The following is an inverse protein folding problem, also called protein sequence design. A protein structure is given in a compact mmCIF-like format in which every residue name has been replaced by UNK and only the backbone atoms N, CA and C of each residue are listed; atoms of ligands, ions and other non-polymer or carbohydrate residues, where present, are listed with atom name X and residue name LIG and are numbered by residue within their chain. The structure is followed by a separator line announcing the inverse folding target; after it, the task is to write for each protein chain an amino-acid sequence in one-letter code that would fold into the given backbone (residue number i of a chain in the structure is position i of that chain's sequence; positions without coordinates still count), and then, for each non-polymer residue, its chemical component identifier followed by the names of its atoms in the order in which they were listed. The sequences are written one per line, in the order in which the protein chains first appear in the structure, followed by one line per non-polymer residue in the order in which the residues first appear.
data_IF_272408972635
#
_entry.id   IF_272408972635
#
_cell.length_a   1.000
_cell.length_b   1.000
_cell.length_c   1.000
_cell.angle_alpha   90.00
_cell.angle_beta   90.00
_cell.angle_gamma   90.00
#
_symmetry.space_group_name_H-M   'P 1'
#
loop_
_entity.id
_entity.type
_entity.pdbx_description
1 polymer ?
#
# COMPACT_ATOMS: atom_id res chain seq x y z
N UNK A 1 -18.64 -8.84 -21.09
CA UNK A 1 -18.90 -8.50 -19.75
C UNK A 1 -17.82 -7.85 -19.06
N UNK A 2 -17.55 -6.77 -19.22
CA UNK A 2 -16.35 -6.17 -18.99
C UNK A 2 -15.51 -6.31 -17.79
N UNK A 3 -14.37 -6.61 -18.01
CA UNK A 3 -12.73 -6.31 -16.94
C UNK A 3 -13.32 -5.66 -15.36
N UNK A 4 -13.76 -6.29 -14.38
CA UNK A 4 -14.68 -6.17 -12.82
C UNK A 4 -13.10 -6.47 -12.40
N UNK A 5 -12.45 -7.21 -12.29
CA UNK A 5 -10.89 -7.97 -11.82
C UNK A 5 -9.81 -6.96 -11.62
N UNK A 6 -9.61 -5.74 -12.31
CA UNK A 6 -8.54 -5.51 -12.73
C UNK A 6 -8.63 -4.02 -10.96
N UNK A 7 -9.47 -3.73 -10.80
CA UNK A 7 -9.48 -2.84 -9.81
C UNK A 7 -8.63 -3.25 -8.47
N UNK A 8 -9.24 -3.81 -7.98
CA UNK A 8 -8.30 -4.10 -6.80
C UNK A 8 -6.63 -4.79 -7.28
N UNK A 9 -6.10 -5.34 -8.03
CA UNK A 9 -5.03 -5.85 -8.50
C UNK A 9 -3.93 -4.25 -9.03
N UNK A 10 -4.45 -3.13 -9.36
CA UNK A 10 -4.29 -1.87 -9.27
C UNK A 10 -3.90 -1.11 -7.82
N UNK A 11 -5.06 -1.31 -6.81
CA UNK A 11 -4.56 -0.46 -5.84
C UNK A 11 -3.65 -1.43 -4.85
N UNK A 12 -3.29 -2.89 -4.99
CA UNK A 12 -2.48 -3.54 -4.60
C UNK A 12 -0.98 -3.13 -5.03
N UNK A 13 -0.62 -2.90 -6.29
CA UNK A 13 0.42 -2.72 -6.99
C UNK A 13 0.58 -0.98 -6.66
N UNK A 14 -0.37 0.06 -6.43
CA UNK A 14 0.25 1.08 -5.74
C UNK A 14 0.57 0.79 -4.49
N UNK A 15 -0.38 0.33 -3.49
CA UNK A 15 0.20 -0.36 -2.00
C UNK A 15 1.78 -0.76 -1.68
N UNK A 16 1.82 -1.53 -2.62
CA UNK A 16 3.36 -2.08 -3.04
C UNK A 16 4.52 -1.38 -2.99
N UNK A 17 4.23 -0.01 -4.40
CA UNK A 17 4.86 0.96 -4.56
C UNK A 17 5.26 1.60 -3.44
N UNK A 18 3.63 2.32 -2.55
CA UNK A 18 4.12 3.09 -1.87
C UNK A 18 5.15 2.65 -0.59
N UNK A 19 5.01 1.35 -0.03
CA UNK A 19 5.42 0.58 0.79
C UNK A 19 7.32 0.87 0.52
N UNK A 20 7.35 -0.09 -1.00
CA UNK A 20 8.91 0.22 -1.31
C UNK A 20 9.56 1.47 -1.42
N UNK A 21 9.04 2.44 -1.96
CA UNK A 21 9.52 4.12 -1.60
C UNK A 21 9.91 4.69 -0.54
N UNK A 22 8.33 4.18 0.50
CA UNK A 22 8.33 4.95 1.79
C UNK A 22 9.51 4.53 2.57
N UNK A 23 9.62 2.94 2.14
CA UNK A 23 11.08 2.48 2.92
C UNK A 23 12.31 2.73 2.90
N UNK A 24 12.53 2.43 1.46
CA UNK A 24 13.46 3.48 0.92
C UNK A 24 14.30 4.50 1.31
N UNK A 25 13.41 5.53 1.14
CA UNK A 25 13.23 6.73 1.86
C UNK A 25 13.30 6.85 3.37
N UNK A 26 12.89 5.84 4.14
CA UNK A 26 13.07 5.64 5.96
C UNK A 26 14.44 5.43 6.06
N UNK A 27 15.19 4.05 5.16
CA UNK A 27 16.45 4.23 5.10
C UNK A 27 17.47 4.88 4.59
N UNK A 28 17.67 5.80 3.82
CA UNK A 28 18.53 7.12 3.27
C UNK A 28 17.88 8.37 3.69
N UNK A 29 16.98 8.35 4.96
CA UNK A 29 17.02 9.66 5.83
C UNK A 29 17.70 9.49 6.65
N UNK A 30 18.63 10.84 7.36
CA UNK A 30 18.99 10.64 8.57
C UNK A 30 17.87 11.54 9.34
N UNK A 31 17.87 10.57 10.26
CA UNK A 31 16.92 10.78 11.58
C UNK A 31 16.88 12.29 11.95
N UNK A 32 17.48 13.02 11.74
CA UNK A 32 17.96 14.40 12.56
C UNK A 32 16.89 15.43 12.12
N UNK A 33 16.20 14.92 11.00
CA UNK A 33 15.20 16.38 10.91
C UNK A 33 13.77 15.32 10.50
N UNK A 34 12.81 16.10 11.13
CA UNK A 34 11.60 15.90 10.98
C UNK A 34 11.13 15.46 9.07
N UNK A 35 11.56 15.24 8.58
CA UNK A 35 11.53 14.65 7.18
C UNK A 35 11.31 13.54 7.24
N UNK A 36 11.21 12.28 8.23
CA UNK A 36 11.07 11.17 8.03
C UNK A 36 9.80 10.91 8.22
N UNK A 37 9.23 11.76 8.59
CA UNK A 37 7.57 11.60 9.06
C UNK A 37 7.07 11.07 7.64
N UNK A 38 7.28 12.13 6.52
CA UNK A 38 6.34 12.11 5.07
C UNK A 38 6.81 10.46 4.64
N UNK A 39 7.95 9.75 4.50
CA UNK A 39 8.13 8.33 3.95
C UNK A 39 7.03 7.64 5.04
N UNK A 40 7.30 7.39 6.11
CA UNK A 40 6.53 7.15 7.03
C UNK A 40 5.32 6.89 6.80
N UNK A 41 4.75 8.52 6.50
CA UNK A 41 2.69 8.39 6.32
C UNK A 41 2.70 7.62 4.97
N UNK A 42 3.82 7.37 4.12
CA UNK A 42 3.68 6.49 2.60
C UNK A 42 3.59 5.17 3.03
N UNK A 43 4.27 4.58 3.93
CA UNK A 43 4.38 3.29 4.31
C UNK A 43 3.20 2.79 4.93
N UNK A 44 2.62 3.77 6.45
CA UNK A 44 1.46 3.45 7.11
C UNK A 44 0.31 3.26 5.91
N UNK A 45 0.28 4.20 5.22
CA UNK A 45 -0.82 4.17 3.98
C UNK A 45 -1.23 3.25 2.87
N UNK A 46 0.10 2.58 2.59
CA UNK A 46 0.97 2.02 1.63
C UNK A 46 0.20 0.27 2.37
N UNK A 47 0.60 0.34 3.54
CA UNK A 47 0.35 -0.78 4.59
C UNK A 47 -1.61 -0.84 4.90
N UNK A 48 -2.06 0.23 5.30
CA UNK A 48 -3.89 0.05 5.33
C UNK A 48 -4.22 -0.33 3.35
N UNK A 49 -3.82 0.32 2.94
CA UNK A 49 -4.29 -0.24 1.08
C UNK A 49 -3.95 -1.19 0.97
N UNK A 50 -2.87 -2.09 1.24
CA UNK A 50 -2.48 -3.62 0.94
C UNK A 50 -3.28 -4.27 1.55
N UNK A 51 -3.72 -3.95 3.00
CA UNK A 51 -4.42 -4.52 4.31
C UNK A 51 -5.87 -4.61 3.78
N UNK A 52 -6.50 -3.42 3.27
CA UNK A 52 -7.93 -3.06 3.05
C UNK A 52 -8.25 -4.11 1.76
N UNK A 53 -7.13 -4.23 0.68
CA UNK A 53 -7.32 -4.58 -0.66
C UNK A 53 -7.32 -6.68 -0.32
N UNK A 54 -6.59 -6.56 0.75
CA UNK A 54 -6.21 -7.98 1.00
C UNK A 54 -7.70 -8.74 1.77
N UNK A 55 -8.05 -7.27 2.40
CA UNK A 55 -9.77 -8.00 3.13
C UNK A 55 -10.77 -8.23 2.48
N UNK A 56 -10.67 -7.39 1.38
CA UNK A 56 -11.71 -7.41 -0.07
C UNK A 56 -11.59 -8.70 -0.96
N UNK A 57 -10.17 -9.21 -1.18
CA UNK A 57 -9.85 -10.14 -1.79
C UNK A 57 -10.74 -11.49 -1.12
N UNK A 58 -10.13 -11.64 0.20
CA UNK A 58 -10.77 -13.02 1.14
C UNK A 58 -12.27 -12.70 1.22
N UNK A 59 -13.12 -11.69 1.53
CA UNK A 59 -14.58 -11.50 1.99
C UNK A 59 -14.81 -11.87 0.34
N UNK A 60 -14.32 -11.41 -0.60
CA UNK A 60 -14.43 -11.39 -2.06
C UNK A 60 -14.73 -13.28 -2.56
N UNK A 61 -14.03 -14.06 -1.99
CA UNK A 61 -13.83 -15.19 -2.11
C UNK A 61 -14.57 -16.36 -1.19
N UNK A 62 -15.42 -15.58 0.13
CA UNK A 62 -16.28 -16.03 0.55
C UNK A 62 -17.41 -15.93 0.66
N UNK A 63 -18.01 -14.98 -0.44
CA UNK A 63 -19.07 -15.06 -1.03
C UNK A 63 -19.29 -15.54 -2.05
N UNK A 64 -18.75 -16.57 -2.03
CA UNK A 64 -18.81 -17.64 -3.71
C UNK A 64 -19.36 -19.13 -2.84
#
# INVERSE_FOLDING_TARGET
MAKKKTKPALGMAGSILLIIWGTYRLSTVSFSSYVWIVPMIFVVTGIVGGTANLLYFRRGVTDK
#
